data_IF_666369609533
#
_entry.id   IF_666369609533
#
_cell.length_a   1.000
_cell.length_b   1.000
_cell.length_c   1.000
_cell.angle_alpha   90.00
_cell.angle_beta   90.00
_cell.angle_gamma   90.00
#
_symmetry.space_group_name_H-M   'P 1'
#
loop_
_entity.id
_entity.type
_entity.pdbx_description
1 polymer ?
#
# COMPACT_ATOMS: atom_id res chain seq x y z
N UNK A 1 6.17 -17.23 -30.17
CA UNK A 1 5.90 -16.86 -28.65
C UNK A 1 5.78 -18.81 -28.23
N UNK A 2 6.44 -18.99 -26.84
CA UNK A 2 6.45 -19.70 -26.48
C UNK A 2 5.10 -19.35 -25.50
N UNK A 3 4.08 -20.34 -25.49
CA UNK A 3 3.00 -20.17 -24.70
C UNK A 3 3.87 -21.06 -23.23
N UNK A 4 3.91 -20.20 -22.28
CA UNK A 4 4.22 -20.48 -20.46
C UNK A 4 2.76 -21.06 -20.26
N UNK A 5 2.52 -22.38 -19.77
CA UNK A 5 1.21 -22.53 -18.81
C UNK A 5 1.39 -23.03 -17.52
N UNK A 6 2.10 -22.08 -16.73
CA UNK A 6 2.20 -21.58 -15.76
C UNK A 6 1.54 -20.21 -15.45
N UNK A 7 0.98 -20.16 -14.32
CA UNK A 7 0.03 -19.32 -13.93
C UNK A 7 0.41 -17.44 -14.14
N UNK A 8 0.23 -16.80 -15.04
CA UNK A 8 0.87 -15.87 -15.39
C UNK A 8 0.04 -14.69 -14.26
N UNK A 9 0.66 -14.10 -13.39
CA UNK A 9 -0.33 -12.68 -12.87
C UNK A 9 0.02 -11.69 -13.44
N UNK A 10 -1.17 -11.21 -13.93
CA UNK A 10 -1.01 -9.77 -15.18
C UNK A 10 -0.40 -8.70 -14.58
N UNK A 11 -0.04 -7.89 -15.04
CA UNK A 11 0.57 -7.01 -14.46
C UNK A 11 -0.77 -5.61 -14.61
N UNK A 12 -1.74 -6.01 -15.00
CA UNK A 12 -2.89 -5.26 -14.62
C UNK A 12 -3.19 -5.91 -13.29
N UNK A 13 -3.46 -6.95 -12.97
CA UNK A 13 -3.62 -7.14 -11.63
C UNK A 13 -3.15 -6.26 -9.87
N UNK A 14 -2.00 -6.18 -10.28
CA UNK A 14 -0.51 -5.79 -9.98
C UNK A 14 -0.91 -3.94 -10.10
N UNK A 15 -1.80 -3.37 -10.99
CA UNK A 15 -2.10 -2.15 -11.05
C UNK A 15 -3.61 -1.67 -10.29
N UNK A 16 -4.26 -3.08 -10.26
CA UNK A 16 -5.69 -3.00 -9.82
C UNK A 16 -5.82 -3.16 -8.41
N UNK A 17 -4.60 -3.53 -7.67
CA UNK A 17 -4.30 -3.47 -6.64
C UNK A 17 -3.84 -2.03 -5.98
N UNK A 18 -3.14 -1.59 -6.74
CA UNK A 18 -2.68 -0.69 -6.44
C UNK A 18 -3.50 0.38 -6.02
N UNK A 19 -4.36 0.70 -7.05
CA UNK A 19 -6.29 1.82 -6.82
C UNK A 19 -6.85 0.97 -5.60
N UNK A 20 -7.11 -0.19 -5.23
CA UNK A 20 -7.18 -0.35 -3.93
C UNK A 20 -6.62 -0.64 -2.95
N UNK A 21 -5.28 -0.68 -2.87
CA UNK A 21 -4.45 -0.20 -1.45
C UNK A 21 -4.57 1.11 -1.13
N UNK A 22 -4.22 1.79 -2.41
CA UNK A 22 -3.94 3.71 -1.95
C UNK A 22 -5.64 4.01 -1.56
N UNK A 23 -6.49 3.71 -2.24
CA UNK A 23 -7.86 3.98 -2.43
C UNK A 23 -7.86 3.92 -1.03
N UNK A 24 -8.15 2.63 -0.61
CA UNK A 24 -8.54 1.86 1.08
C UNK A 24 -7.50 2.96 2.18
N UNK A 25 -6.53 2.80 2.01
CA UNK A 25 -5.20 2.75 2.95
C UNK A 25 -4.68 4.07 3.05
N UNK A 26 -4.74 5.40 2.08
CA UNK A 26 -4.45 6.61 1.83
C UNK A 26 -5.46 7.25 1.64
N UNK A 27 -5.96 7.08 0.65
CA UNK A 27 -7.09 8.27 -0.08
C UNK A 27 -8.45 8.37 0.59
N UNK A 28 -9.33 7.19 1.41
CA UNK A 28 -9.83 7.14 2.05
C UNK A 28 -10.03 8.01 3.14
N UNK A 29 -9.42 7.71 3.89
CA UNK A 29 -8.87 8.95 5.26
C UNK A 29 -9.10 10.20 5.07
N UNK A 30 -8.44 11.07 3.84
CA UNK A 30 -8.87 12.34 3.83
C UNK A 30 -10.43 12.54 3.87
N UNK A 31 -11.21 11.51 2.92
CA UNK A 31 -12.78 11.79 3.23
C UNK A 31 -13.65 11.53 4.42
N UNK A 32 -12.78 10.64 5.32
CA UNK A 32 -13.80 10.05 6.42
C UNK A 32 -13.70 10.06 7.62
N UNK A 33 -12.28 11.19 7.70
CA UNK A 33 -11.95 11.51 8.98
C UNK A 33 -12.87 11.90 10.20
N UNK A 34 -13.22 12.59 9.28
CA UNK A 34 -14.65 13.79 10.47
C UNK A 34 -15.56 12.77 11.03
N UNK A 35 -16.25 12.14 9.97
CA UNK A 35 -17.06 11.21 10.60
C UNK A 35 -16.47 9.82 11.59
N UNK A 36 -15.20 10.03 11.35
CA UNK A 36 -14.44 8.68 12.09
C UNK A 36 -14.37 9.68 13.62
N UNK A 37 -14.12 10.90 13.41
CA UNK A 37 -13.96 11.61 14.90
C UNK A 37 -14.69 11.60 15.90
N UNK A 38 -16.47 12.07 14.84
CA UNK A 38 -17.99 11.69 15.56
C UNK A 38 -18.02 10.15 16.29
N UNK A 39 -17.84 9.31 15.12
CA UNK A 39 -18.22 7.67 15.71
C UNK A 39 -17.60 7.91 16.90
N UNK A 40 -15.96 8.11 17.18
CA UNK A 40 -14.91 7.68 18.43
C UNK A 40 -15.29 8.89 19.08
N UNK A 41 -16.44 9.82 18.85
CA UNK A 41 -16.06 10.97 20.30
C UNK A 41 -14.96 11.73 20.63
N UNK A 42 -14.17 11.54 19.60
CA UNK A 42 -12.58 12.41 19.45
C UNK A 42 -12.17 13.59 18.77
N UNK A 43 -11.12 14.18 19.04
CA UNK A 43 -11.39 15.32 18.16
C UNK A 43 -10.51 15.22 16.84
N UNK A 44 -11.15 15.75 15.90
CA UNK A 44 -10.70 15.78 14.12
C UNK A 44 -9.09 15.84 14.34
N UNK A 45 -8.50 16.89 15.05
CA UNK A 45 -6.83 16.99 15.40
C UNK A 45 -6.10 15.58 15.95
N UNK A 46 -6.96 14.61 16.61
CA UNK A 46 -6.44 13.64 17.35
C UNK A 46 -6.64 12.55 16.58
N UNK A 47 -8.03 12.49 16.01
CA UNK A 47 -7.85 11.04 14.90
C UNK A 47 -6.84 11.59 13.53
N UNK A 48 -6.64 12.83 12.79
CA UNK A 48 -5.91 13.15 12.07
C UNK A 48 -4.37 12.90 12.14
N UNK A 49 -3.96 13.10 13.28
CA UNK A 49 -2.52 12.25 14.14
C UNK A 49 -2.52 11.13 13.93
N UNK A 50 -3.25 10.07 14.81
CA UNK A 50 -3.53 9.13 14.38
C UNK A 50 -3.81 8.30 13.09
N UNK A 51 -4.27 8.76 11.93
CA UNK A 51 -3.91 8.33 11.10
C UNK A 51 -2.60 8.92 10.18
N UNK A 52 -1.78 9.76 10.28
CA UNK A 52 -0.57 10.11 10.11
C UNK A 52 0.40 9.50 11.07
N UNK A 53 0.15 9.14 12.54
CA UNK A 53 0.95 8.12 12.69
C UNK A 53 0.79 6.90 12.40
N UNK A 54 0.01 6.13 11.54
CA UNK A 54 -0.24 5.00 10.95
C UNK A 54 0.41 5.05 9.43
N UNK A 55 0.50 6.25 8.74
CA UNK A 55 1.98 6.66 7.80
C UNK A 55 2.96 7.02 7.87
N UNK A 56 3.68 6.92 9.42
CA UNK A 56 4.54 7.37 10.10
C UNK A 56 5.28 5.65 10.06
N UNK A 57 4.16 4.84 10.23
CA UNK A 57 4.84 3.15 10.71
C UNK A 57 4.94 2.59 9.42
N UNK A 58 4.59 2.73 8.59
CA UNK A 58 5.14 2.19 6.90
C UNK A 58 6.53 2.65 7.04
N UNK A 59 7.09 3.96 6.90
CA UNK A 59 8.49 4.42 6.93
C UNK A 59 9.18 3.86 7.96
N UNK A 60 8.64 3.26 9.27
CA UNK A 60 9.69 2.36 9.88
C UNK A 60 9.54 1.23 9.67
N UNK A 61 9.04 0.69 8.95
CA UNK A 61 8.87 -0.59 8.62
C UNK A 61 8.94 -1.38 7.35
N UNK A 62 9.66 -0.32 6.28
CA UNK A 62 9.96 -0.25 5.34
C UNK A 62 10.75 -1.39 5.02
N UNK A 63 12.03 -0.82 5.52
CA UNK A 63 13.47 -1.96 5.54
C UNK A 63 13.11 -3.24 5.54
N UNK A 64 12.23 -3.65 6.89
CA UNK A 64 12.11 -5.01 7.05
C UNK A 64 11.25 -5.41 5.85
N UNK A 65 9.80 -4.63 5.41
CA UNK A 65 9.47 -5.09 4.37
C UNK A 65 10.19 -5.76 3.22
N UNK A 66 11.11 -4.84 2.86
CA UNK A 66 12.43 -5.07 1.84
C UNK A 66 12.68 -6.43 1.92
N UNK A 67 13.85 -6.43 3.42
CA UNK A 67 14.25 -7.99 3.58
C UNK A 67 12.81 -9.20 3.41
N UNK A 68 11.57 -9.00 3.63
CA UNK A 68 10.46 -10.05 3.65
C UNK A 68 10.55 -10.09 1.81
N UNK A 69 10.66 -9.24 1.29
CA UNK A 69 10.41 -9.18 -0.62
C UNK A 69 11.47 -9.83 -0.75
N UNK A 70 12.86 -9.82 -0.76
CA UNK A 70 13.53 -11.01 -1.11
C UNK A 70 14.00 -12.00 -0.44
N UNK A 71 12.91 -12.45 0.56
CA UNK A 71 13.53 -13.90 1.47
C UNK A 71 11.76 -14.72 0.60
N UNK A 72 11.04 -14.03 0.67
CA UNK A 72 9.36 -14.43 0.58
C UNK A 72 9.01 -14.06 -1.07
N UNK A 73 9.13 -13.34 -1.72
CA UNK A 73 8.80 -12.64 -2.66
C UNK A 73 7.64 -11.74 -2.78
N UNK A 74 7.63 -10.68 -3.80
CA UNK A 74 6.94 -9.55 -3.72
C UNK A 74 5.60 -10.23 -3.87
N UNK A 75 5.10 -11.02 -4.29
CA UNK A 75 3.84 -11.56 -4.61
C UNK A 75 3.08 -11.80 -3.03
N UNK A 76 3.94 -12.90 -2.14
CA UNK A 76 3.55 -13.13 -0.87
C UNK A 76 3.68 -12.25 0.08
N UNK A 77 4.38 -11.05 -0.25
CA UNK A 77 4.33 -10.14 1.14
C UNK A 77 3.24 -9.43 0.59
N UNK A 78 2.77 -9.00 -0.66
CA UNK A 78 1.32 -8.25 -1.63
C UNK A 78 0.36 -8.39 -1.09
N UNK A 79 0.13 -10.05 -0.88
CA UNK A 79 -0.94 -10.87 -0.78
C UNK A 79 -1.21 -10.33 0.81
N UNK A 80 -0.51 -10.73 1.85
CA UNK A 80 0.13 -10.87 3.01
C UNK A 80 -0.52 -9.25 3.69
N UNK A 81 0.27 -8.40 3.22
CA UNK A 81 -0.23 -6.94 3.50
C UNK A 81 -1.59 -7.06 3.68
N UNK A 82 -2.43 -7.34 2.05
CA UNK A 82 -3.91 -7.07 1.51
C UNK A 82 -4.42 -7.62 2.99
N UNK A 83 -4.46 -8.45 3.22
CA UNK A 83 -4.70 -9.24 4.22
C UNK A 83 -5.13 -8.17 5.42
N UNK A 84 -4.01 -7.94 5.83
CA UNK A 84 -3.32 -7.65 7.55
C UNK A 84 -5.01 -5.95 6.82
N UNK A 85 -4.46 -5.41 5.64
CA UNK A 85 -5.61 -4.22 5.41
C UNK A 85 -7.12 -4.63 5.93
N UNK A 86 -7.35 -5.24 5.15
CA UNK A 86 -8.89 -6.13 5.32
C UNK A 86 -9.14 -6.29 7.05
N UNK A 87 -8.49 -6.94 7.85
CA UNK A 87 -8.62 -7.22 9.13
C UNK A 87 -8.24 -5.48 10.14
N UNK A 88 -7.45 -4.80 9.29
CA UNK A 88 -7.74 -3.32 10.02
C UNK A 88 -8.80 -2.73 9.65
N UNK A 89 -9.09 -2.53 8.57
CA UNK A 89 -10.27 -2.13 7.90
C UNK A 89 -11.61 -2.66 8.75
N UNK A 90 -11.91 -4.16 9.08
CA UNK A 90 -13.33 -5.00 9.55
C UNK A 90 -12.69 -4.14 11.14
N UNK A 91 -12.18 -4.14 11.56
CA UNK A 91 -11.08 -4.07 13.04
C UNK A 91 -11.94 -2.49 13.27
N UNK A 92 -11.89 -1.49 12.23
CA UNK A 92 -12.55 -0.25 11.82
C UNK A 92 -14.08 -0.53 12.19
N UNK A 93 -14.52 -1.37 11.81
CA UNK A 93 -16.16 -1.43 11.56
C UNK A 93 -17.04 -1.40 13.24
N UNK A 94 -16.06 -2.52 14.13
CA UNK A 94 -16.23 -2.66 15.46
C UNK A 94 -15.47 -1.81 16.28
N UNK A 95 -14.94 -1.12 15.82
CA UNK A 95 -13.96 -0.18 16.89
C UNK A 95 -15.08 1.16 17.55
N UNK A 96 -15.01 1.36 18.87
CA UNK A 96 -16.11 2.29 19.51
C UNK A 96 -15.16 3.17 20.46
N UNK A 97 -13.94 3.09 20.59
CA UNK A 97 -13.01 3.24 21.15
C UNK A 97 -11.82 3.89 20.80
N UNK A 98 -10.65 5.03 21.68
CA UNK A 98 -9.44 5.05 20.86
C UNK A 98 -8.61 3.99 20.90
N UNK A 99 -8.52 2.98 21.93
CA UNK A 99 -7.62 1.72 21.88
C UNK A 99 -7.97 0.84 20.60
N UNK A 100 -8.98 0.65 20.39
CA UNK A 100 -9.55 0.05 19.13
C UNK A 100 -9.03 0.58 18.09
N UNK A 101 -9.10 1.98 17.66
CA UNK A 101 -8.95 2.38 17.34
C UNK A 101 -7.28 2.46 16.61
N UNK A 102 -6.22 3.02 17.95
CA UNK A 102 -5.07 3.12 17.37
C UNK A 102 -4.62 1.40 17.15
N UNK A 103 -5.44 -0.04 17.52
CA UNK A 103 -4.91 -0.83 16.99
C UNK A 103 -5.34 -0.96 15.08
N UNK A 104 -6.71 -0.59 15.31
CA UNK A 104 -6.77 -0.81 13.72
C UNK A 104 -5.98 0.06 12.69
N UNK A 105 -5.60 1.30 12.69
CA UNK A 105 -4.70 1.92 12.63
C UNK A 105 -3.19 1.50 11.86
N UNK A 106 -3.16 0.80 13.14
CA UNK A 106 -1.18 -0.15 13.08
C UNK A 106 -1.48 -0.99 11.87
N UNK A 107 -2.58 -1.80 12.17
CA UNK A 107 -2.79 -2.77 11.01
C UNK A 107 -2.79 -1.84 9.81
N UNK A 108 -3.12 -0.83 9.78
CA UNK A 108 -3.47 -0.35 8.09
C UNK A 108 -2.21 0.26 8.02
N UNK A 109 -1.34 0.65 8.65
CA UNK A 109 0.14 1.20 8.39
C UNK A 109 1.30 0.19 8.13
N UNK A 110 0.74 -0.63 8.96
CA UNK A 110 2.02 -2.25 8.46
C UNK A 110 1.51 -2.62 6.90
N UNK A 111 -0.03 -3.20 6.72
CA UNK A 111 -0.88 -3.11 5.39
C UNK A 111 0.23 -2.13 4.49
N UNK A 112 -0.30 -1.14 4.65
CA UNK A 112 -0.20 -0.12 3.86
C UNK A 112 1.75 -0.49 3.25
N UNK A 113 2.99 -0.49 4.30
CA UNK A 113 3.75 -0.87 3.86
C UNK A 113 4.18 -2.13 3.23
N UNK A 114 3.29 -3.29 3.36
CA UNK A 114 3.47 -4.47 2.79
C UNK A 114 2.39 -4.68 1.31
N UNK A 115 1.82 -3.08 0.74
CA UNK A 115 0.63 -3.66 -0.02
C UNK A 115 0.92 -2.07 -1.33
N UNK A 116 2.26 -1.40 -0.93
CA UNK A 116 2.83 -0.02 -1.23
C UNK A 116 3.25 -0.42 -3.20
N UNK A 117 3.44 0.56 -3.56
CA UNK A 117 4.41 0.56 -5.04
C UNK A 117 5.29 0.03 -4.70
N UNK A 118 6.00 -0.04 -3.92
CA UNK A 118 7.50 -0.44 -3.78
C UNK A 118 7.21 -2.49 -4.08
N UNK A 119 6.40 -2.86 -3.02
CA UNK A 119 6.36 -4.32 -3.12
C UNK A 119 5.64 -5.18 -4.19
N UNK A 120 4.62 -4.00 -5.29
CA UNK A 120 4.11 -4.35 -6.35
C UNK A 120 5.21 -3.95 -7.78
N UNK A 121 6.13 -3.08 -7.08
CA UNK A 121 7.34 -3.51 -8.29
C UNK A 121 7.72 -4.15 -8.60
N UNK A 122 8.36 -4.31 -6.82
CA UNK A 122 9.28 -5.52 -6.77
C UNK A 122 8.76 -6.90 -7.38
N UNK A 123 7.43 -7.22 -6.86
CA UNK A 123 6.34 -8.24 -7.35
C UNK A 123 6.90 -8.39 -9.18
N UNK A 124 6.61 -7.09 -9.57
CA UNK A 124 6.19 -7.26 -10.78
C UNK A 124 8.18 -7.38 -11.63
N UNK A 125 9.21 -7.06 -11.54
CA UNK A 125 10.19 -7.30 -12.22
C UNK A 125 10.83 -9.20 -11.15
N UNK A 126 10.31 -9.42 -10.07
CA UNK A 126 10.47 -11.10 -10.18
C UNK A 126 9.56 -12.34 -11.09
N UNK A 127 8.26 -11.36 -11.69
CA UNK A 127 7.36 -11.79 -12.70
C UNK A 127 7.65 -11.85 -13.87
N UNK A 128 8.34 -10.64 -14.35
CA UNK A 128 9.26 -10.62 -15.93
C UNK A 128 9.96 -9.50 -15.70
N UNK A 129 11.54 -9.81 -15.49
CA UNK A 129 12.58 -8.64 -15.33
C UNK A 129 12.65 -8.26 -16.99
N UNK A 130 12.18 -8.99 -17.65
CA UNK A 130 12.28 -8.22 -19.27
C UNK A 130 11.69 -6.85 -19.68
N UNK A 131 10.36 -7.13 -18.94
CA UNK A 131 9.82 -6.15 -18.96
C UNK A 131 9.72 -4.77 -18.01
N UNK A 132 10.25 -5.28 -17.47
CA UNK A 132 10.14 -4.45 -16.05
C UNK A 132 9.56 -2.70 -15.72
N UNK A 133 10.55 -2.13 -16.80
CA UNK A 133 10.21 -0.76 -17.14
C UNK A 133 8.66 -0.36 -17.99
N UNK A 134 8.44 -0.90 -18.70
CA UNK A 134 6.90 -0.96 -18.80
C UNK A 134 6.08 -1.90 -17.74
N UNK A 135 6.22 -2.56 -17.19
CA UNK A 135 5.15 -3.33 -16.24
C UNK A 135 4.98 -1.77 -14.85
N UNK A 136 6.45 -1.69 -14.72
CA UNK A 136 6.28 -0.46 -13.75
C UNK A 136 5.47 0.83 -14.12
N UNK A 137 5.80 1.33 -15.30
CA UNK A 137 5.00 2.30 -15.72
C UNK A 137 3.38 2.04 -16.17
N UNK A 138 2.59 0.68 -16.22
CA UNK A 138 1.58 -0.07 -15.96
C UNK A 138 1.01 0.57 -15.22
N UNK A 139 1.83 -0.20 -13.73
CA UNK A 139 1.29 0.18 -12.74
C UNK A 139 1.14 1.67 -11.76
N UNK A 140 1.80 2.21 -12.18
CA UNK A 140 1.69 3.57 -11.94
C UNK A 140 0.65 4.34 -12.58
N UNK A 141 0.46 3.78 -13.69
CA UNK A 141 -0.69 4.53 -14.50
C UNK A 141 -1.92 4.33 -13.44
N UNK A 142 -2.13 3.16 -13.13
CA UNK A 142 -3.15 2.54 -12.27
C UNK A 142 -3.64 3.33 -10.72
N UNK A 143 -2.32 3.60 -10.40
CA UNK A 143 -2.36 4.39 -9.30
C UNK A 143 -2.69 5.90 -9.17
N UNK A 144 -2.33 6.61 -10.63
CA UNK A 144 -3.14 8.17 -10.75
C UNK A 144 -4.35 7.83 -10.94
N UNK A 145 -5.01 6.67 -11.14
CA UNK A 145 -6.46 7.31 -11.05
C UNK A 145 -6.80 6.84 -9.66
N UNK A 146 -6.23 5.97 -8.72
CA UNK A 146 -6.89 5.64 -7.46
C UNK A 146 -7.42 6.51 -6.89
N UNK A 147 -7.14 7.89 -6.30
CA UNK A 147 -7.55 8.88 -5.84
C UNK A 147 -9.39 9.32 -6.68
N UNK A 148 -9.48 9.29 -7.75
CA UNK A 148 -10.52 9.67 -8.54
C UNK A 148 -11.64 8.66 -8.11
N UNK A 149 -11.26 7.31 -8.34
CA UNK A 149 -12.04 5.91 -7.81
C UNK A 149 -12.74 5.83 -6.70
N UNK A 150 -11.19 6.07 -5.42
CA UNK A 150 -11.63 6.27 -4.08
C UNK A 150 -12.34 7.18 -4.27
N UNK A 151 -12.76 8.12 -4.27
CA UNK A 151 -13.34 9.56 -4.20
C UNK A 151 -14.89 9.33 -4.38
N UNK A 152 -15.05 8.99 -5.62
CA UNK A 152 -16.56 8.79 -6.56
C UNK A 152 -17.10 7.35 -5.44
N UNK A 153 -16.13 6.13 -5.30
CA UNK A 153 -16.84 4.65 -4.22
C UNK A 153 -17.31 5.45 -2.99
N UNK A 154 -16.43 6.37 -2.17
CA UNK A 154 -16.60 6.95 -1.23
C UNK A 154 -17.82 8.01 -0.92
N UNK A 155 -17.61 8.46 -1.82
CA UNK A 155 -18.54 9.24 -1.98
C UNK A 155 -20.19 8.46 -2.28
N UNK A 156 -20.18 8.34 -3.13
CA UNK A 156 -21.57 6.58 -2.88
C UNK A 156 -21.98 6.21 -2.22
N UNK A 157 -20.71 5.37 -1.32
CA UNK A 157 -21.09 4.75 0.15
C UNK A 157 -21.40 5.32 1.04
N UNK A 158 -20.69 6.68 1.13
CA UNK A 158 -21.28 7.77 2.35
C UNK A 158 -22.67 7.85 1.94
N UNK A 159 -23.58 8.59 1.14
CA UNK A 159 -24.82 8.92 0.74
C UNK A 159 -25.77 7.98 0.75
N UNK A 160 -25.36 6.54 0.61
CA UNK A 160 -26.92 5.88 0.73
C UNK A 160 -26.62 4.70 1.46
N UNK A 161 -25.26 4.65 2.36
CA UNK A 161 -25.26 3.35 3.43
C UNK A 161 -24.50 3.45 4.42
N UNK A 162 -23.32 4.92 4.26
CA UNK A 162 -23.29 5.31 5.49
C UNK A 162 -21.85 5.20 6.04
N UNK A 163 -20.99 5.20 7.04
CA UNK A 163 -19.65 5.52 7.09
C UNK A 163 -18.98 4.05 7.24
N UNK A 164 -20.02 2.93 8.14
CA UNK A 164 -19.64 0.99 8.01
C UNK A 164 -20.16 0.85 6.89
N UNK A 165 -20.83 0.87 5.89
CA UNK A 165 -20.49 0.41 5.03
C UNK A 165 -19.02 0.50 4.16
N UNK A 166 -18.19 1.97 4.24
CA UNK A 166 -17.30 2.23 3.46
C UNK A 166 -16.16 1.08 4.11
N UNK A 167 -16.19 0.71 5.61
CA UNK A 167 -15.20 0.04 5.77
C UNK A 167 -15.32 -1.40 5.54
N UNK A 168 -16.36 -2.05 5.38
CA UNK A 168 -16.69 -3.27 4.88
C UNK A 168 -16.28 -3.37 3.39
N UNK A 169 -16.30 -2.19 2.47
CA UNK A 169 -16.43 -2.41 1.59
C UNK A 169 -14.88 -2.32 1.04
N UNK A 170 -14.18 -1.82 2.02
CA UNK A 170 -12.61 -1.30 1.51
C UNK A 170 -12.18 -2.49 2.04
N UNK A 171 -12.59 -3.45 3.66
CA UNK A 171 -12.08 -4.53 4.04
C UNK A 171 -12.33 -5.70 3.23
N UNK A 172 -13.73 -6.11 2.09
CA UNK A 172 -13.99 -6.99 0.84
C UNK A 172 -13.28 -6.89 0.25
N UNK A 173 -12.54 -5.53 -0.66
CA UNK A 173 -11.85 -4.83 -1.54
C UNK A 173 -10.15 -5.18 -1.51
N UNK A 174 -9.74 -5.04 0.00
CA UNK A 174 -8.76 -5.67 0.45
C UNK A 174 -8.56 -6.98 0.24
N UNK A 175 -9.38 -7.67 0.94
CA UNK A 175 -9.65 -9.49 1.27
C UNK A 175 -9.74 -10.27 -0.27
N UNK A 176 -10.09 -9.59 -1.36
CA UNK A 176 -10.55 -10.42 -2.29
C UNK A 176 -9.24 -10.12 -3.36
N UNK A 177 -8.45 -8.95 -3.08
CA UNK A 177 -7.14 -8.71 -4.12
C UNK A 177 -6.03 -9.53 -3.29
N UNK A 178 -6.37 -9.53 -1.60
CA UNK A 178 -5.03 -10.51 -1.12
C UNK A 178 -5.17 -12.03 -1.33
N UNK A 179 -6.56 -12.47 -1.54
CA UNK A 179 -7.48 -14.08 -1.81
C UNK A 179 -6.65 -14.62 -3.68
N UNK A 180 -6.87 -13.21 -4.28
CA UNK A 180 -6.57 -13.61 -5.56
C UNK A 180 -5.22 -13.73 -5.92
N UNK A 181 -4.10 -12.73 -5.37
CA UNK A 181 -2.62 -12.93 -5.48
C UNK A 181 -2.10 -14.56 -4.38
N UNK A 182 -2.91 -14.80 -3.27
CA UNK A 182 -2.82 -16.16 -3.12
C UNK A 182 -2.87 -17.37 -3.70
N UNK A 183 -3.99 -17.48 -4.17
CA UNK A 183 -4.23 -18.69 -5.17
C UNK A 183 -3.85 -18.71 -6.12
N UNK A 184 -2.88 -17.30 -6.81
CA UNK A 184 -1.99 -17.43 -8.22
C UNK A 184 -0.50 -17.89 -7.59
N UNK A 185 -0.22 -17.78 -6.18
CA UNK A 185 0.69 -17.83 -6.15
C UNK A 185 0.97 -19.38 -6.03
N UNK A 186 0.13 -20.24 -5.65
CA UNK A 186 0.22 -21.80 -5.90
C UNK A 186 0.36 -22.66 -7.04
N UNK A 187 0.14 -21.63 -8.04
CA UNK A 187 0.29 -22.21 -9.76
C UNK A 187 1.72 -21.86 -10.01
N UNK A 188 2.42 -20.93 -9.52
CA UNK A 188 3.95 -20.91 -9.56
C UNK A 188 4.92 -22.00 -8.77
N UNK A 189 5.08 -23.45 -8.94
CA UNK A 189 6.33 -23.79 -8.38
C UNK A 189 7.56 -22.58 -8.72
N UNK A 190 8.38 -21.60 -7.64
CA UNK A 190 8.91 -20.83 -7.83
C UNK A 190 9.91 -21.80 -8.64
N UNK A 191 10.38 -21.09 -9.83
CA UNK A 191 11.95 -21.24 -10.20
C UNK A 191 12.79 -20.81 -9.52
N UNK A 192 12.95 -21.93 -8.33
CA UNK A 192 14.26 -21.48 -7.39
C UNK A 192 15.01 -20.55 -8.14
N UNK A 193 15.05 -19.13 -7.66
CA UNK A 193 16.16 -18.23 -7.63
C UNK A 193 17.04 -18.85 -7.16
N UNK A 194 18.29 -19.60 -8.57
CA UNK A 194 19.42 -19.64 -7.82
C UNK A 194 19.94 -18.63 -7.03
N UNK A 195 20.86 -19.15 -5.73
CA UNK A 195 21.21 -17.88 -4.59
C UNK A 195 21.83 -17.18 -5.86
N UNK A 196 21.17 -15.72 -5.85
CA UNK A 196 22.12 -14.62 -6.72
C UNK A 196 23.03 -14.42 -5.67
N UNK A 197 24.38 -14.30 -6.83
CA UNK A 197 25.36 -14.51 -5.61
C UNK A 197 25.44 -13.70 -4.76
N UNK A 198 26.06 -14.00 -3.40
CA UNK A 198 25.76 -12.82 -2.35
C UNK A 198 26.37 -11.31 -2.85
N UNK A 199 25.35 -10.43 -2.62
CA UNK A 199 25.66 -9.02 -3.17
C UNK A 199 27.06 -8.81 -3.22
N UNK A 200 27.81 -9.09 -3.71
CA UNK A 200 29.60 -8.36 -3.14
C UNK A 200 29.80 -7.11 -2.81
N UNK A 201 29.69 -7.19 -0.99
CA UNK A 201 29.84 -5.99 -0.36
C UNK A 201 29.26 -4.71 -0.86
N UNK A 202 28.18 -4.34 -0.04
CA UNK A 202 27.26 -3.55 -0.03
C UNK A 202 27.99 -2.15 0.22
N UNK A 203 29.06 -1.92 -1.63
CA UNK A 203 29.66 -1.38 -1.42
C UNK A 203 28.62 0.71 -1.34
N UNK A 204 29.25 1.17 -0.30
CA UNK A 204 28.03 2.52 -0.09
C UNK A 204 28.20 3.70 -1.04
N UNK A 205 27.00 3.69 -1.53
CA UNK A 205 26.98 4.24 -3.18
C UNK A 205 28.12 5.87 -2.24
N UNK A 206 28.78 5.99 -2.67
CA UNK A 206 29.91 7.17 -2.50
C UNK A 206 29.02 8.09 -3.46
N UNK A 207 27.97 8.44 -2.98
CA UNK A 207 27.05 10.05 -3.61
C UNK A 207 28.38 10.81 -3.62
N UNK A 208 28.34 11.94 -4.75
CA UNK A 208 29.13 12.69 -4.97
C UNK A 208 28.39 14.25 -4.34
N UNK A 209 28.95 14.83 -3.72
CA UNK A 209 28.56 16.07 -3.18
C UNK A 209 26.96 16.29 -3.61
N UNK A 210 27.04 16.76 -5.00
CA UNK A 210 26.17 17.40 -6.21
C UNK A 210 24.63 16.07 -5.46
N UNK A 211 25.23 15.07 -5.54
CA UNK A 211 23.81 13.93 -5.51
C UNK A 211 23.12 14.09 -4.35
N UNK A 212 24.07 13.98 -3.26
CA UNK A 212 23.37 14.62 -1.81
C UNK A 212 22.81 15.69 -1.50
N UNK A 213 23.32 16.87 -2.56
CA UNK A 213 22.41 17.75 -2.27
C UNK A 213 21.29 17.87 -2.87
N UNK A 214 20.77 17.32 -4.26
CA UNK A 214 19.90 16.90 -4.95
C UNK A 214 19.02 16.24 -4.32
N UNK A 215 19.18 15.12 -3.54
CA UNK A 215 18.55 14.07 -3.14
C UNK A 215 17.94 15.23 -1.53
N UNK A 216 18.94 15.63 -1.24
CA UNK A 216 18.31 16.76 -0.08
C UNK A 216 17.17 17.47 -0.24
N UNK A 217 17.11 18.28 -1.52
CA UNK A 217 16.29 19.20 -2.20
C UNK A 217 15.16 18.36 -2.37
N UNK A 218 15.12 17.16 -3.09
CA UNK A 218 14.22 16.39 -3.11
C UNK A 218 13.35 16.03 -1.87
N UNK A 219 14.36 15.22 -1.14
CA UNK A 219 13.02 15.44 0.58
C UNK A 219 12.43 16.32 0.82
N UNK A 220 13.27 18.03 0.97
CA UNK A 220 12.92 18.79 1.46
C UNK A 220 11.52 19.21 0.29
N UNK A 221 11.54 19.11 -0.51
CA UNK A 221 10.37 19.01 -1.47
C UNK A 221 9.21 18.46 -1.39
N UNK A 222 9.44 16.92 -1.27
CA UNK A 222 8.44 16.39 -1.34
C UNK A 222 7.94 16.16 -0.11
N UNK A 223 8.76 16.33 1.35
CA UNK A 223 8.25 16.97 2.50
C UNK A 223 7.06 18.14 3.03
N UNK A 224 8.14 18.95 2.14
CA UNK A 224 6.70 20.46 2.02
C UNK A 224 5.29 20.41 1.15
N UNK A 225 5.67 19.38 -0.04
CA UNK A 225 4.48 18.92 -0.45
C UNK A 225 3.39 18.19 0.40
N UNK A 226 4.03 17.05 1.08
CA UNK A 226 3.31 16.29 2.28
C UNK A 226 2.61 17.35 3.24
N UNK A 227 3.48 18.15 3.67
CA UNK A 227 2.68 19.08 4.63
C UNK A 227 1.86 20.42 3.96
N UNK A 228 1.65 20.32 2.96
CA UNK A 228 0.80 21.24 2.33
C UNK A 228 -0.48 20.88 2.06
N UNK A 229 -0.19 19.38 1.45
CA UNK A 229 -1.02 18.54 1.55
C UNK A 229 -2.40 17.82 2.87
N UNK A 230 -1.44 17.98 3.70
CA UNK A 230 -1.98 17.64 4.94
C UNK A 230 -2.63 18.88 5.81
N UNK A 231 -2.18 20.30 5.40
CA UNK A 231 -2.75 21.65 5.57
C UNK A 231 -4.27 21.67 4.58
N UNK A 232 -4.00 21.42 3.48
CA UNK A 232 -4.73 21.69 2.75
C UNK A 232 -6.30 20.92 2.60
N UNK A 233 -5.87 19.78 2.83
CA UNK A 233 -7.00 18.32 3.26
C UNK A 233 -7.62 19.15 4.81
N UNK A 234 -7.45 19.94 5.06
CA UNK A 234 -8.17 20.21 6.55
C UNK A 234 -9.52 21.48 5.87
#
# INVERSE_FOLDING_TARGET
MKNNPGGFVPVHSLGISQIVAYGAMFYSFAQIKSELAEKLGISLETTTMIVSLSLFINVLISSYIGYLIDRSGGLKVLSAGLFIGSVGFISLYFTEDLLGFLFSMLLIGISFSSASYNVAFSAAIQLDDQNSRKNITIITFYGAVASSVCWLTIGFLRNYFGLNSIFLTLSLALFLMGLYFLINLNFKKEKKNEPKKPIEDFVPLALSKKEKVIITILMIFGFTEYLIFSTTAL
#
